data_IF_528895045174
#
_entry.id   IF_528895045174
#
_cell.length_a   1.000
_cell.length_b   1.000
_cell.length_c   1.000
_cell.angle_alpha   90.00
_cell.angle_beta   90.00
_cell.angle_gamma   90.00
#
_symmetry.space_group_name_H-M   'P 1'
#
loop_
_entity.id
_entity.type
_entity.pdbx_description
1 polymer ?
#
# COMPACT_ATOMS: atom_id res chain seq x y z
N UNK A 1 3.77 12.95 18.58
CA UNK A 1 3.19 13.77 17.39
C UNK A 1 3.88 14.87 18.26
N UNK A 2 4.94 16.11 16.89
CA UNK A 2 5.50 17.29 17.06
C UNK A 2 5.15 18.81 17.05
N UNK A 3 3.95 18.58 16.24
CA UNK A 3 3.41 19.86 15.54
C UNK A 3 2.14 19.32 14.73
N UNK A 4 1.12 20.31 14.47
CA UNK A 4 0.08 20.77 13.37
C UNK A 4 0.31 19.76 12.43
N UNK A 5 -0.98 19.05 11.83
CA UNK A 5 -1.65 18.48 10.07
C UNK A 5 -0.91 19.93 9.47
N UNK A 6 -0.40 19.29 8.69
CA UNK A 6 -0.41 20.16 6.85
C UNK A 6 -0.76 19.39 6.23
N UNK A 7 -2.15 19.61 5.40
CA UNK A 7 -2.51 18.55 4.83
C UNK A 7 -2.21 18.64 3.32
N UNK A 8 -1.36 20.50 2.46
CA UNK A 8 -0.96 20.54 1.54
C UNK A 8 0.44 19.86 0.95
N UNK A 9 0.66 19.21 1.88
CA UNK A 9 2.30 19.07 1.94
C UNK A 9 1.94 17.21 1.69
N UNK A 10 2.28 17.45 0.48
CA UNK A 10 2.41 15.50 -0.32
C UNK A 10 4.10 15.14 0.39
N UNK A 11 4.47 13.82 0.55
CA UNK A 11 5.39 13.27 1.05
C UNK A 11 5.42 12.04 -0.29
N UNK A 12 6.97 12.68 -0.98
CA UNK A 12 7.10 11.63 -2.08
C UNK A 12 7.98 10.35 -2.07
N UNK A 13 8.31 10.13 -0.50
CA UNK A 13 8.91 8.48 -0.04
C UNK A 13 8.01 7.40 -0.10
N UNK A 14 6.25 8.29 0.19
CA UNK A 14 5.15 6.90 0.10
C UNK A 14 5.16 5.95 -1.06
N UNK A 15 5.30 4.47 -0.68
CA UNK A 15 4.96 3.46 -1.83
C UNK A 15 3.94 3.53 -2.69
N UNK A 16 2.87 4.22 -2.12
CA UNK A 16 1.42 5.04 -3.05
C UNK A 16 1.27 6.17 -2.51
N UNK A 17 1.00 7.18 -4.20
CA UNK A 17 0.54 8.20 -3.98
C UNK A 17 -0.89 8.81 -3.43
N UNK A 18 -1.03 7.75 -2.04
CA UNK A 18 -2.32 8.18 -1.88
C UNK A 18 -3.15 8.85 -0.74
N UNK A 19 -1.77 9.04 0.16
CA UNK A 19 -1.81 9.29 0.99
C UNK A 19 -1.21 11.54 0.71
N UNK A 20 -2.35 11.96 1.39
CA UNK A 20 -2.04 13.55 1.25
C UNK A 20 -1.76 14.04 3.07
N UNK A 21 -1.22 14.91 3.00
CA UNK A 21 -0.66 15.47 4.42
C UNK A 21 0.51 15.20 4.80
N UNK A 22 0.51 15.61 5.55
CA UNK A 22 1.73 15.08 6.44
C UNK A 22 2.02 15.84 8.43
N UNK A 23 2.41 15.77 9.40
CA UNK A 23 2.61 16.07 10.47
C UNK A 23 4.43 15.28 11.21
N UNK A 24 5.06 16.45 11.91
CA UNK A 24 5.96 16.06 12.31
C UNK A 24 6.10 14.70 13.30
N UNK A 25 6.82 13.62 13.59
CA UNK A 25 6.53 12.87 14.58
C UNK A 25 8.27 12.67 15.16
N UNK A 26 8.57 12.61 16.32
CA UNK A 26 9.41 11.87 16.84
C UNK A 26 9.41 10.48 17.60
N UNK A 27 10.12 9.74 16.96
CA UNK A 27 10.13 8.31 17.41
C UNK A 27 10.72 7.77 19.28
N UNK A 28 10.64 7.45 20.06
CA UNK A 28 10.76 7.47 20.98
C UNK A 28 11.15 6.27 21.46
N UNK A 29 10.61 5.02 21.08
CA UNK A 29 10.80 3.70 21.57
C UNK A 29 11.22 3.15 19.85
N UNK A 30 11.62 2.34 19.65
CA UNK A 30 12.07 1.29 18.20
C UNK A 30 12.53 0.16 18.47
N UNK A 31 11.42 -0.75 18.58
CA UNK A 31 11.88 -1.89 18.80
C UNK A 31 10.52 -2.67 18.44
N UNK A 32 10.82 -3.88 18.36
CA UNK A 32 9.41 -5.56 18.10
C UNK A 32 9.03 -5.44 19.16
N UNK A 33 7.56 -5.48 19.49
CA UNK A 33 6.99 -6.45 21.00
C UNK A 33 6.03 -7.46 20.39
N UNK A 34 5.88 -8.31 20.44
CA UNK A 34 4.79 -9.70 20.13
C UNK A 34 4.19 -9.26 20.67
N UNK A 35 2.53 -9.52 20.11
CA UNK A 35 1.35 -9.16 20.19
C UNK A 35 0.77 -10.10 21.24
N UNK A 36 1.39 -11.32 21.75
CA UNK A 36 0.95 -12.09 22.58
C UNK A 36 0.88 -11.61 24.09
N UNK A 37 1.87 -10.83 23.99
CA UNK A 37 2.12 -9.77 25.56
C UNK A 37 1.27 -8.63 26.01
N UNK A 38 0.64 -8.11 24.75
CA UNK A 38 -0.83 -7.07 24.18
C UNK A 38 -1.75 -7.99 24.80
N UNK A 39 -2.22 -8.58 24.31
CA UNK A 39 -3.66 -9.24 24.36
C UNK A 39 -4.53 -8.81 25.63
N UNK A 40 -3.76 -8.78 26.27
CA UNK A 40 -4.30 -9.10 28.12
C UNK A 40 -4.72 -7.57 28.47
N UNK A 41 -4.38 -6.49 27.55
CA UNK A 41 -5.16 -4.85 27.81
C UNK A 41 -6.31 -4.86 26.78
N UNK A 42 -6.97 -4.55 27.35
CA UNK A 42 -8.78 -4.86 26.83
C UNK A 42 -9.17 -3.34 26.59
N UNK A 43 -9.95 -2.91 25.77
CA UNK A 43 -9.97 -1.65 24.86
C UNK A 43 -11.59 -1.46 25.00
N UNK A 44 -11.75 -0.54 26.01
CA UNK A 44 -13.58 -0.38 26.35
C UNK A 44 -14.56 0.28 25.37
N UNK A 45 -13.82 1.25 25.03
CA UNK A 45 -14.39 2.10 23.98
C UNK A 45 -14.16 1.30 22.25
N UNK A 46 -13.52 -0.06 22.46
CA UNK A 46 -13.62 -0.78 20.80
C UNK A 46 -14.13 -2.38 21.56
N UNK A 47 -15.44 -2.00 21.57
CA UNK A 47 -16.22 -3.56 21.97
C UNK A 47 -15.30 -4.38 22.75
N UNK A 48 -14.63 -3.76 23.87
CA UNK A 48 -13.97 -5.03 24.44
C UNK A 48 -12.75 -5.74 23.87
N UNK A 49 -12.55 -5.37 23.09
CA UNK A 49 -11.18 -6.20 21.90
C UNK A 49 -9.94 -5.75 22.56
N UNK A 50 -8.86 -6.98 22.55
CA UNK A 50 -7.87 -6.79 22.52
C UNK A 50 -7.14 -5.58 22.06
N UNK A 51 -6.01 -4.30 22.40
CA UNK A 51 -5.34 -3.75 21.87
C UNK A 51 -5.03 -3.89 20.40
N UNK A 52 -4.30 -5.24 20.42
CA UNK A 52 -3.66 -5.90 19.16
C UNK A 52 -4.81 -5.75 18.04
N UNK A 53 -6.01 -5.93 17.77
CA UNK A 53 -7.13 -5.74 16.93
C UNK A 53 -7.51 -4.53 16.70
N UNK A 54 -6.79 -3.26 17.28
CA UNK A 54 -7.58 -1.77 17.28
C UNK A 54 -6.93 -1.77 15.23
N UNK A 55 -7.96 -0.25 14.81
CA UNK A 55 -7.82 0.00 13.63
C UNK A 55 -6.81 1.36 13.78
N UNK A 56 -6.31 1.74 12.55
CA UNK A 56 -5.88 3.06 12.23
C UNK A 56 -6.45 4.10 12.49
N UNK A 57 -6.00 4.81 13.66
CA UNK A 57 -6.16 6.34 14.55
C UNK A 57 -7.07 5.55 15.73
N UNK A 58 -6.94 4.31 16.27
CA UNK A 58 -7.78 3.92 17.59
C UNK A 58 -7.04 4.49 18.52
N UNK A 59 -8.14 4.93 19.30
CA UNK A 59 -8.09 6.24 20.63
C UNK A 59 -7.80 5.46 21.39
N UNK A 60 -6.54 5.17 22.45
CA UNK A 60 -6.23 4.49 23.68
C UNK A 60 -6.37 5.61 25.06
N UNK A 61 -7.16 5.01 25.89
CA UNK A 61 -7.16 5.51 27.04
C UNK A 61 -6.65 5.68 27.85
N UNK A 62 -5.67 6.81 28.64
CA UNK A 62 -4.51 7.17 29.77
C UNK A 62 -4.11 6.20 30.33
N UNK A 63 -5.05 4.99 30.68
CA UNK A 63 -4.87 3.75 32.18
C UNK A 63 -4.02 2.59 31.00
N UNK A 64 -4.70 2.16 30.02
CA UNK A 64 -4.58 1.26 29.07
C UNK A 64 -2.99 1.71 28.21
N UNK A 65 -3.07 2.98 27.92
CA UNK A 65 -1.88 3.20 27.52
C UNK A 65 -0.53 3.55 28.05
N UNK A 66 -0.72 3.46 29.42
CA UNK A 66 -0.02 3.71 30.80
C UNK A 66 0.85 2.05 30.41
N UNK A 67 0.28 1.21 30.32
CA UNK A 67 -0.02 -0.09 30.59
C UNK A 67 0.86 -0.55 29.48
N UNK A 68 0.64 -0.40 28.12
CA UNK A 68 1.27 -0.51 26.93
C UNK A 68 2.41 0.25 27.03
N UNK A 69 2.80 1.28 27.86
CA UNK A 69 4.23 1.78 27.62
C UNK A 69 4.87 1.13 28.88
N UNK A 70 4.52 0.72 29.94
CA UNK A 70 5.17 0.27 30.80
C UNK A 70 5.61 -1.42 30.10
N UNK A 71 5.52 -1.82 28.96
CA UNK A 71 5.29 -3.36 28.61
C UNK A 71 6.50 -3.06 27.42
N UNK A 72 6.33 -2.18 26.58
CA UNK A 72 7.20 -1.64 25.78
C UNK A 72 8.45 -1.39 26.44
N UNK A 73 8.84 -0.28 27.23
CA UNK A 73 10.01 0.29 28.28
C UNK A 73 10.58 -1.55 28.37
N UNK A 74 9.48 -2.32 29.23
CA UNK A 74 10.25 -3.45 29.99
C UNK A 74 10.66 -4.47 29.32
N UNK A 75 10.14 -4.45 27.60
CA UNK A 75 10.35 -5.74 26.90
C UNK A 75 11.69 -5.81 26.50
N UNK A 76 12.36 -7.01 26.68
CA UNK A 76 13.77 -6.72 25.51
C UNK A 76 13.72 -7.54 24.44
N UNK A 77 13.44 -6.85 23.26
CA UNK A 77 13.28 -7.05 21.64
C UNK A 77 14.80 -7.73 21.73
N UNK A 78 14.57 -8.90 20.44
CA UNK A 78 16.36 -9.38 19.92
C UNK A 78 16.27 -8.62 18.65
N UNK A 79 14.70 -8.25 17.53
CA UNK A 79 14.97 -7.86 16.32
C UNK A 79 14.38 -6.57 16.91
N UNK A 80 14.48 -5.87 15.75
CA UNK A 80 14.08 -4.24 15.38
C UNK A 80 14.06 -3.84 13.85
N UNK A 81 13.10 -2.93 12.98
CA UNK A 81 13.05 -2.20 11.58
C UNK A 81 14.46 -1.92 11.97
N UNK A 82 15.31 -1.45 12.62
CA UNK A 82 16.86 -0.86 12.57
C UNK A 82 17.70 -2.11 11.87
N UNK A 83 17.89 -3.20 12.42
CA UNK A 83 18.62 -4.05 11.79
C UNK A 83 18.55 -4.42 10.39
N UNK A 84 17.50 -4.25 9.51
CA UNK A 84 17.48 -4.30 8.26
C UNK A 84 17.49 -2.93 7.34
N UNK A 85 17.93 -1.63 8.09
CA UNK A 85 18.51 -0.69 7.85
C UNK A 85 18.58 -0.47 6.35
N UNK A 86 19.80 -1.70 6.04
CA UNK A 86 20.87 -1.09 4.76
C UNK A 86 20.06 -2.16 3.62
N UNK A 87 18.84 -3.09 4.30
CA UNK A 87 18.03 -3.44 3.06
C UNK A 87 17.01 -2.64 2.67
N UNK A 88 16.74 -1.82 3.20
CA UNK A 88 15.76 -0.93 3.24
C UNK A 88 16.36 0.38 2.31
N UNK A 89 17.03 0.97 3.15
CA UNK A 89 18.02 1.76 1.74
C UNK A 89 17.86 1.28 0.19
N UNK A 90 18.84 0.42 0.12
CA UNK A 90 19.39 -0.36 -1.20
C UNK A 90 17.97 -0.67 -1.74
N UNK A 91 16.42 -0.95 -1.12
CA UNK A 91 15.95 -1.26 -2.08
C UNK A 91 15.07 -0.21 -2.09
N UNK A 92 14.98 1.13 -1.64
CA UNK A 92 14.46 2.70 -2.09
C UNK A 92 15.18 2.99 -2.98
N UNK A 93 16.53 2.47 -3.17
CA UNK A 93 17.44 3.28 -4.07
C UNK A 93 17.02 2.48 -5.62
N UNK A 94 16.94 1.34 -5.52
CA UNK A 94 16.57 0.93 -6.88
C UNK A 94 14.85 0.88 -7.12
N UNK A 95 14.30 1.37 -6.43
CA UNK A 95 12.89 1.70 -6.49
C UNK A 95 12.81 3.07 -7.30
N UNK A 96 13.36 3.89 -6.76
CA UNK A 96 13.80 5.39 -7.21
C UNK A 96 14.49 5.44 -9.16
N UNK A 97 15.73 4.24 -8.46
CA UNK A 97 15.82 4.47 -10.32
C UNK A 97 14.67 4.02 -11.69
N UNK A 98 14.38 2.52 -11.27
CA UNK A 98 13.35 2.44 -11.96
C UNK A 98 12.09 3.24 -12.33
N UNK A 99 12.01 4.26 -11.37
CA UNK A 99 10.62 5.37 -11.62
C UNK A 99 11.26 6.19 -12.29
N UNK A 100 12.54 6.54 -12.15
CA UNK A 100 13.36 7.45 -12.96
C UNK A 100 13.23 7.09 -14.51
N UNK A 101 13.88 6.09 -14.98
CA UNK A 101 14.22 5.06 -16.25
C UNK A 101 12.79 5.34 -16.64
N UNK A 102 11.55 4.82 -15.87
CA UNK A 102 10.44 4.79 -16.92
C UNK A 102 9.63 5.93 -17.05
N UNK A 103 9.89 7.37 -16.56
CA UNK A 103 9.05 8.55 -16.68
C UNK A 103 10.39 9.04 -18.06
N UNK A 104 11.47 8.70 -17.87
CA UNK A 104 12.96 9.04 -19.22
C UNK A 104 12.05 8.45 -20.64
N UNK A 105 11.82 7.24 -20.33
CA UNK A 105 10.83 6.38 -21.74
C UNK A 105 9.83 7.04 -22.18
N UNK A 106 9.08 7.18 -20.87
CA UNK A 106 7.46 8.16 -21.55
C UNK A 106 8.07 9.65 -22.10
N UNK A 107 8.89 10.39 -21.35
CA UNK A 107 9.19 11.13 -22.21
C UNK A 107 9.82 11.40 -23.66
N UNK A 108 10.47 10.59 -24.07
CA UNK A 108 10.99 10.18 -25.27
C UNK A 108 9.75 9.95 -26.47
N UNK A 109 8.78 9.06 -25.73
CA UNK A 109 7.48 8.41 -26.61
C UNK A 109 6.67 9.92 -26.33
N UNK A 110 6.81 10.97 -25.36
CA UNK A 110 5.77 11.97 -25.82
C UNK A 110 6.26 13.19 -26.62
N UNK A 111 8.19 12.93 -26.71
CA UNK A 111 8.67 14.23 -27.49
C UNK A 111 8.57 13.55 -29.32
N UNK A 112 8.53 12.50 -29.44
CA UNK A 112 8.42 11.63 -30.85
C UNK A 112 6.86 11.70 -31.61
N UNK A 113 6.43 12.62 -30.50
CA UNK A 113 4.57 13.02 -31.41
C UNK A 113 4.66 14.37 -31.38
N UNK A 114 5.41 15.08 -31.24
CA UNK A 114 5.50 16.68 -31.85
C UNK A 114 5.66 16.57 -33.20
N UNK A 115 4.45 17.56 -34.05
CA UNK A 115 4.59 17.49 -35.17
C UNK A 115 5.55 18.40 -35.61
N UNK A 116 6.57 18.32 -36.49
CA UNK A 116 7.55 18.79 -37.17
C UNK A 116 6.58 20.01 -38.27
N UNK A 117 6.55 21.53 -37.98
CA UNK A 117 6.33 22.29 -38.60
C UNK A 117 7.08 22.60 -39.54
N UNK A 118 7.05 21.95 -40.66
CA UNK A 118 7.65 21.94 -42.04
C UNK A 118 7.33 23.04 -42.63
N UNK A 119 7.54 24.73 -42.71
CA UNK A 119 7.97 25.71 -43.18
C UNK A 119 8.58 25.49 -44.75
N UNK A 120 7.58 25.46 -46.22
CA UNK A 120 7.89 25.09 -47.28
C UNK A 120 6.83 24.59 -48.13
N UNK A 121 6.31 25.70 -49.12
CA UNK A 121 5.25 25.56 -50.24
C UNK A 121 5.84 24.21 -50.94
N UNK A 122 4.61 24.03 -51.55
CA UNK A 122 3.86 23.53 -52.64
C UNK A 122 2.75 22.69 -53.27
N UNK A 123 2.11 23.37 -53.88
CA UNK A 123 0.73 22.71 -53.97
C UNK A 123 0.40 21.43 -54.90
N UNK A 124 -0.12 20.40 -54.15
CA UNK A 124 -0.96 18.97 -55.59
C UNK A 124 -1.70 18.70 -54.60
N UNK A 125 -3.01 18.92 -55.37
CA UNK A 125 -4.28 18.04 -55.19
C UNK A 125 -4.66 16.66 -54.37
N UNK A 126 -5.73 17.11 -53.64
CA UNK A 126 -6.51 15.88 -53.13
C UNK A 126 -6.61 14.97 -53.75
N UNK A 127 -5.93 13.33 -52.82
CA UNK A 127 -6.74 12.11 -53.62
C UNK A 127 -7.25 11.75 -52.23
N UNK A 128 -8.42 11.54 -51.49
CA UNK A 128 -8.52 10.69 -49.97
C UNK A 128 -7.87 9.21 -50.06
N UNK A 129 -7.11 8.98 -49.19
CA UNK A 129 -6.96 7.36 -48.90
C UNK A 129 -7.63 6.54 -48.51
N UNK A 130 -7.59 5.47 -48.69
CA UNK A 130 -9.35 4.57 -48.20
C UNK A 130 -8.79 4.27 -46.39
N UNK A 131 -10.70 4.87 -46.08
CA UNK A 131 -10.59 3.97 -44.80
C UNK A 131 -9.69 2.63 -44.43
N UNK A 132 -9.28 3.10 -43.49
CA UNK A 132 -7.93 1.41 -43.09
C UNK A 132 -9.20 1.61 -41.31
N UNK A 133 -9.83 0.35 -41.60
CA UNK A 133 -10.06 -0.27 -40.13
C UNK A 133 -9.62 -0.45 -39.28
N UNK A 134 -9.60 0.81 -38.58
CA UNK A 134 -9.03 0.19 -36.82
C UNK A 134 -8.81 -1.11 -36.28
N UNK A 135 -8.02 -1.90 -35.54
CA UNK A 135 -8.10 -2.99 -35.11
C UNK A 135 -9.07 -2.56 -33.90
N UNK A 136 -10.14 -3.77 -33.95
CA UNK A 136 -11.14 -4.11 -33.06
C UNK A 136 -10.19 -4.18 -31.37
N UNK A 137 -10.71 -3.37 -30.46
CA UNK A 137 -10.16 -3.40 -29.33
C UNK A 137 -9.84 -4.89 -29.10
N UNK A 138 -9.07 -5.84 -29.12
CA UNK A 138 -8.95 -6.90 -28.57
C UNK A 138 -8.79 -7.20 -27.07
N UNK A 139 -10.49 -8.01 -26.66
CA UNK A 139 -11.08 -8.04 -25.10
C UNK A 139 -9.51 -8.98 -24.53
N UNK A 140 -8.46 -8.58 -23.83
CA UNK A 140 -8.01 -9.32 -22.97
C UNK A 140 -8.75 -10.87 -22.68
N UNK A 141 -9.00 -12.23 -22.68
CA UNK A 141 -8.70 -12.97 -22.12
C UNK A 141 -8.60 -12.99 -20.91
N UNK A 142 -9.80 -12.74 -19.55
CA UNK A 142 -9.71 -13.42 -18.48
C UNK A 142 -9.04 -14.82 -17.73
N UNK A 143 -7.44 -14.88 -17.91
CA UNK A 143 -7.15 -16.31 -17.99
C UNK A 143 -5.51 -15.99 -18.35
N UNK A 144 -4.60 -15.46 -17.23
CA UNK A 144 -3.62 -16.15 -17.14
C UNK A 144 -2.78 -15.10 -16.02
N UNK A 145 -3.38 -15.37 -14.83
CA UNK A 145 -2.94 -14.55 -13.84
C UNK A 145 -2.86 -15.57 -12.57
N UNK A 146 -3.19 -17.17 -12.71
CA UNK A 146 -2.01 -18.03 -11.94
C UNK A 146 -0.78 -18.33 -12.08
N UNK A 147 -0.08 -17.68 -11.52
CA UNK A 147 1.04 -18.52 -10.96
C UNK A 147 1.85 -17.24 -10.73
N UNK A 148 1.76 -16.82 -9.29
CA UNK A 148 2.44 -16.29 -8.12
C UNK A 148 2.15 -15.99 -7.21
N UNK A 149 1.51 -16.73 -6.60
CA UNK A 149 1.43 -16.91 -4.65
C UNK A 149 1.08 -17.86 -4.52
N UNK A 150 1.23 -18.43 -3.89
CA UNK A 150 1.37 -19.95 -3.26
C UNK A 150 0.66 -19.17 -1.79
N UNK A 151 -1.02 -19.87 -1.65
CA UNK A 151 -1.20 -19.88 -0.26
C UNK A 151 -1.18 -21.88 0.24
N UNK A 152 -0.34 -22.00 1.33
CA UNK A 152 -0.11 -22.68 2.63
C UNK A 152 -1.73 -23.37 2.84
N UNK A 153 -1.89 -24.35 2.96
CA UNK A 153 -2.36 -25.34 3.66
C UNK A 153 -4.33 -24.82 4.11
N UNK A 154 -5.43 -25.73 3.74
CA UNK A 154 -6.07 -26.25 4.72
C UNK A 154 -7.42 -25.36 5.45
N UNK A 155 -8.43 -25.09 4.69
CA UNK A 155 -9.69 -25.09 5.69
C UNK A 155 -10.54 -26.12 5.22
N UNK A 156 -11.29 -26.87 6.11
CA UNK A 156 -12.31 -28.33 6.33
C UNK A 156 -13.61 -27.34 5.71
N UNK A 157 -14.54 -27.19 5.28
CA UNK A 157 -16.45 -26.52 5.01
C UNK A 157 -16.49 -27.34 5.86
N UNK A 158 -16.89 -26.53 7.33
CA UNK A 158 -18.28 -26.76 8.33
C UNK A 158 -19.59 -26.71 8.01
N UNK A 159 -19.83 -27.98 7.30
CA UNK A 159 -21.76 -28.08 7.12
C UNK A 159 -22.45 -27.84 7.93
N UNK A 160 -23.52 -26.53 7.92
CA UNK A 160 -24.24 -27.05 8.32
C UNK A 160 -25.46 -28.01 8.50
N UNK A 161 -25.31 -28.45 9.54
CA UNK A 161 -27.17 -29.83 9.81
C UNK A 161 -27.62 -28.71 10.61
N UNK A 162 -29.40 -28.37 10.33
CA UNK A 162 -30.09 -27.85 10.76
C UNK A 162 -30.87 -29.22 11.40
N UNK A 163 -30.78 -29.74 13.04
CA UNK A 163 -31.82 -30.47 13.58
C UNK A 163 -32.80 -30.14 14.11
N UNK A 164 -33.81 -30.70 13.64
CA UNK A 164 -34.95 -29.96 14.25
C UNK A 164 -35.90 -31.02 15.45
N UNK A 165 -35.94 -30.38 16.33
CA UNK A 165 -36.45 -31.01 17.76
C UNK A 165 -37.72 -31.84 17.39
N UNK A 166 -37.61 -32.89 17.82
CA UNK A 166 -38.84 -33.16 17.50
C UNK A 166 -39.21 -34.10 19.15
N UNK A 167 -40.29 -33.41 19.84
CA UNK A 167 -41.03 -34.37 20.84
C UNK A 167 -40.45 -34.49 22.09
N UNK A 168 -41.48 -34.34 23.61
CA UNK A 168 -42.76 -34.75 24.01
C UNK A 168 -43.15 -33.97 25.20
#
# INVERSE_FOLDING_TARGET
MTGAVDFEKTLGYWQQDKWNGSFSVKWHIVKDVPNNILKHIILENNENKPVTNSRDTQEIHLEQGLQMLKIFKEHVSKTSILDDFAFYESRQKLMQDKRSKQQQVQKQVWDSRTPISVTGSEQQQRTAPPLQLFPTRQRWPKQQQRNLCSPTESLRPVSWTAQPMLHS
#
